data_IF_614239429790
#
_entry.id   IF_614239429790
#
_cell.length_a   1.000
_cell.length_b   1.000
_cell.length_c   1.000
_cell.angle_alpha   90.00
_cell.angle_beta   90.00
_cell.angle_gamma   90.00
#
_symmetry.space_group_name_H-M   'P 1'
#
loop_
_entity.id
_entity.type
_entity.pdbx_description
1 polymer ?
#
# COMPACT_ATOMS: atom_id res chain seq x y z
N UNK A 1 -51.72 6.65 15.22
CA UNK A 1 -51.62 5.65 14.16
C UNK A 1 -49.61 6.28 13.23
N UNK A 2 -48.73 5.99 14.12
CA UNK A 2 -47.64 6.61 13.95
C UNK A 2 -46.70 5.70 13.51
N UNK A 3 -46.32 6.10 11.88
CA UNK A 3 -45.73 5.61 11.17
C UNK A 3 -44.12 5.56 11.79
N UNK A 4 -43.38 4.88 12.18
CA UNK A 4 -41.98 4.86 12.53
C UNK A 4 -41.28 4.61 10.84
N UNK A 5 -40.30 5.64 10.80
CA UNK A 5 -39.52 6.09 9.55
C UNK A 5 -38.33 6.01 10.30
N UNK A 6 -37.55 5.49 9.52
CA UNK A 6 -35.91 5.09 10.24
C UNK A 6 -34.71 5.65 10.09
N UNK A 7 -33.99 5.75 11.37
CA UNK A 7 -32.43 6.24 10.94
C UNK A 7 -31.58 5.21 10.23
N UNK A 8 -31.23 5.37 8.98
CA UNK A 8 -30.42 4.20 8.20
C UNK A 8 -28.72 5.06 8.93
N UNK A 9 -28.05 3.96 8.33
CA UNK A 9 -26.50 4.23 8.86
C UNK A 9 -26.14 3.44 10.24
N UNK A 10 -26.14 2.31 10.51
CA UNK A 10 -25.51 1.77 11.71
C UNK A 10 -24.25 1.92 11.78
N UNK A 11 -24.24 2.53 13.24
CA UNK A 11 -23.25 2.68 13.53
C UNK A 11 -22.05 1.51 13.87
N UNK A 12 -20.86 1.07 12.79
CA UNK A 12 -19.80 0.37 13.72
C UNK A 12 -19.30 0.76 14.90
N UNK A 13 -20.14 0.01 15.95
CA UNK A 13 -19.60 0.08 17.10
C UNK A 13 -18.15 -0.52 17.40
N UNK A 14 -16.50 0.34 17.93
CA UNK A 14 -15.55 -0.04 18.28
C UNK A 14 -15.66 -1.50 18.88
N UNK A 15 -16.48 -1.90 19.73
CA UNK A 15 -16.50 -3.18 19.67
C UNK A 15 -16.60 -4.31 18.78
N UNK A 16 -17.72 -3.55 17.55
CA UNK A 16 -17.46 -4.60 16.38
C UNK A 16 -16.31 -4.61 15.45
N UNK A 17 -15.25 -3.73 15.70
CA UNK A 17 -13.90 -3.75 14.86
C UNK A 17 -13.12 -4.39 15.89
N UNK A 18 -13.16 -4.23 16.41
CA UNK A 18 -12.30 -5.14 17.21
C UNK A 18 -12.59 -6.43 17.84
N UNK A 19 -13.80 -7.13 17.53
CA UNK A 19 -14.48 -8.89 17.19
C UNK A 19 -13.36 -9.13 15.93
N UNK A 20 -13.57 -8.16 15.20
CA UNK A 20 -13.24 -8.68 13.67
C UNK A 20 -11.45 -8.92 13.29
N UNK A 21 -10.78 -7.40 14.42
CA UNK A 21 -9.22 -7.79 13.93
C UNK A 21 -9.24 -8.62 15.20
N UNK A 22 -9.33 -9.23 16.14
CA UNK A 22 -9.24 -10.54 17.13
C UNK A 22 -9.66 -11.66 15.90
N UNK A 23 -10.49 -11.82 15.36
CA UNK A 23 -10.56 -12.76 14.20
C UNK A 23 -9.86 -13.37 13.20
N UNK A 24 -9.87 -11.52 12.34
CA UNK A 24 -8.43 -12.10 11.53
C UNK A 24 -7.42 -12.59 12.09
N UNK A 25 -6.61 -11.63 13.40
CA UNK A 25 -5.01 -11.78 13.66
C UNK A 25 -5.52 -13.73 14.19
N UNK A 26 -6.64 -14.32 14.49
CA UNK A 26 -6.62 -15.80 14.73
C UNK A 26 -6.68 -16.83 13.47
N UNK A 27 -6.19 -15.89 11.72
CA UNK A 27 -6.75 -16.59 11.11
C UNK A 27 -5.36 -16.89 10.11
N UNK A 28 -5.06 -18.44 10.32
CA UNK A 28 -3.52 -18.56 8.84
C UNK A 28 -3.89 -17.36 7.61
N UNK A 29 -2.22 -16.65 7.40
CA UNK A 29 -2.71 -15.74 6.30
C UNK A 29 -3.23 -15.98 4.66
N UNK A 30 -3.56 -17.26 4.72
CA UNK A 30 -3.86 -18.19 3.61
C UNK A 30 -5.28 -17.93 3.58
N UNK A 31 -6.12 -18.12 4.89
CA UNK A 31 -7.86 -18.09 4.89
C UNK A 31 -7.44 -16.29 4.86
N UNK A 32 -6.66 -15.22 5.38
CA UNK A 32 -7.40 -14.21 5.41
C UNK A 32 -7.10 -13.68 4.05
N UNK A 33 -6.04 -14.34 3.32
CA UNK A 33 -6.55 -13.87 1.86
C UNK A 33 -7.66 -14.25 1.02
N UNK A 34 -7.76 -15.54 1.27
CA UNK A 34 -9.27 -15.99 0.71
C UNK A 34 -10.42 -15.10 1.16
N UNK A 35 -10.04 -14.23 2.29
CA UNK A 35 -11.47 -13.56 2.74
C UNK A 35 -11.47 -11.97 2.21
N UNK A 36 -10.36 -11.90 2.05
CA UNK A 36 -10.01 -10.56 1.24
C UNK A 36 -10.69 -10.16 0.06
N UNK A 37 -9.56 -11.71 -0.60
CA UNK A 37 -10.13 -12.17 -1.97
C UNK A 37 -11.53 -12.07 -2.74
N UNK A 38 -11.87 -12.88 -1.57
CA UNK A 38 -13.50 -12.77 -1.47
C UNK A 38 -14.51 -11.44 -1.54
N UNK A 39 -14.04 -10.78 -0.75
CA UNK A 39 -14.61 -9.63 -0.15
C UNK A 39 -14.39 -8.42 -1.53
N UNK A 40 -13.09 -8.52 -1.96
CA UNK A 40 -12.68 -7.69 -3.10
C UNK A 40 -13.78 -8.44 -4.43
N UNK A 41 -14.16 -9.20 -4.59
CA UNK A 41 -14.81 -9.53 -5.72
C UNK A 41 -16.29 -9.65 -5.62
N UNK A 42 -16.76 -9.73 -4.26
CA UNK A 42 -18.23 -9.17 -4.11
C UNK A 42 -18.18 -8.29 -3.58
N UNK A 43 -17.16 -7.06 -3.46
CA UNK A 43 -18.13 -5.56 -3.43
C UNK A 43 -17.96 -4.65 -5.05
N UNK A 44 -18.62 -5.52 -5.68
CA UNK A 44 -19.09 -5.04 -7.11
C UNK A 44 -19.93 -3.62 -7.36
N UNK A 45 -20.01 -3.02 -6.44
CA UNK A 45 -20.84 -1.89 -6.21
C UNK A 45 -19.78 -0.58 -5.99
N UNK A 46 -19.22 -0.35 -5.43
CA UNK A 46 -18.48 0.29 -4.57
C UNK A 46 -16.96 0.78 -5.09
N UNK A 47 -16.23 -0.34 -5.96
CA UNK A 47 -15.46 -0.39 -6.41
C UNK A 47 -15.28 -0.10 -7.97
N UNK A 48 -15.48 1.14 -8.39
CA UNK A 48 -15.52 1.42 -10.03
C UNK A 48 -14.74 0.75 -10.25
N UNK A 49 -14.50 -0.96 -10.71
CA UNK A 49 -13.88 -2.02 -11.55
C UNK A 49 -13.25 -1.09 -12.83
N UNK A 50 -14.36 -0.29 -13.47
CA UNK A 50 -13.85 -0.08 -14.64
C UNK A 50 -13.04 1.30 -14.17
N UNK A 51 -12.80 1.85 -13.40
CA UNK A 51 -12.00 3.47 -12.90
C UNK A 51 -10.73 2.52 -12.92
N UNK A 52 -10.90 1.00 -12.54
CA UNK A 52 -8.81 0.97 -11.89
C UNK A 52 -8.91 0.24 -12.87
N UNK A 53 -9.57 -0.57 -14.12
CA UNK A 53 -9.26 -0.83 -15.22
C UNK A 53 -9.05 0.03 -16.02
N UNK A 54 -9.36 0.82 -16.49
CA UNK A 54 -9.17 2.62 -17.14
C UNK A 54 -7.58 2.67 -16.97
N UNK A 55 -7.67 2.88 -15.15
CA UNK A 55 -6.57 3.41 -15.00
C UNK A 55 -5.24 2.71 -15.07
N UNK A 56 -5.30 0.82 -15.33
CA UNK A 56 -4.77 0.40 -15.18
C UNK A 56 -3.88 -0.41 -16.69
N UNK A 57 -5.09 -0.07 -17.60
CA UNK A 57 -5.06 -0.04 -18.72
C UNK A 57 -4.08 1.37 -19.13
N UNK A 58 -4.28 2.58 -18.93
CA UNK A 58 -3.91 3.64 -18.94
C UNK A 58 -2.21 3.90 -18.24
N UNK A 59 -2.04 3.07 -17.20
CA UNK A 59 -0.95 2.61 -16.81
C UNK A 59 0.23 1.66 -17.69
N UNK A 60 -0.64 0.99 -17.90
CA UNK A 60 -0.01 -0.23 -19.11
C UNK A 60 0.44 0.35 -20.33
N UNK A 61 -0.61 1.24 -20.72
CA UNK A 61 -0.28 1.61 -21.84
C UNK A 61 0.89 2.66 -22.35
N UNK A 62 1.26 3.67 -21.00
CA UNK A 62 2.14 4.28 -20.70
C UNK A 62 3.55 3.73 -19.69
N UNK A 63 3.24 2.17 -19.45
CA UNK A 63 3.84 1.30 -18.66
C UNK A 63 5.35 0.86 -19.41
N UNK A 64 6.08 1.49 -20.34
CA UNK A 64 7.59 0.91 -20.45
C UNK A 64 8.14 1.49 -18.94
N UNK A 65 8.03 0.59 -18.42
CA UNK A 65 8.30 0.00 -16.72
C UNK A 65 9.48 -0.28 -17.25
N UNK A 66 11.01 0.94 -17.37
CA UNK A 66 11.93 0.17 -17.32
C UNK A 66 12.86 -0.42 -15.79
N UNK A 67 11.66 -1.52 -15.68
CA UNK A 67 12.73 -2.42 -15.09
C UNK A 67 14.09 -3.08 -14.83
N UNK A 68 15.06 -2.82 -16.16
CA UNK A 68 16.23 -2.46 -15.90
C UNK A 68 16.77 -0.87 -15.81
N UNK A 69 16.18 -0.09 -15.03
CA UNK A 69 16.27 1.08 -14.82
C UNK A 69 16.47 1.51 -13.11
N UNK A 70 17.66 1.18 -12.76
CA UNK A 70 18.13 1.56 -11.50
C UNK A 70 17.55 1.17 -9.92
N UNK A 71 16.87 -0.14 -10.08
CA UNK A 71 16.68 -1.33 -9.02
C UNK A 71 17.68 -2.23 -9.03
N UNK A 72 19.01 -2.14 -7.44
CA UNK A 72 19.99 -2.49 -7.28
C UNK A 72 19.77 -4.64 -7.93
N UNK A 73 20.28 -5.12 -8.42
CA UNK A 73 20.43 -6.63 -8.55
C UNK A 73 20.48 -7.88 -7.39
N UNK A 74 20.00 -7.18 -6.19
CA UNK A 74 20.05 -7.95 -5.18
C UNK A 74 19.06 -8.78 -5.14
N UNK A 75 19.75 -10.10 -4.33
CA UNK A 75 18.73 -10.82 -3.97
C UNK A 75 17.79 -10.68 -2.64
N UNK A 76 16.68 -11.40 -2.47
CA UNK A 76 15.93 -11.28 -1.50
C UNK A 76 16.60 -11.05 -0.58
N UNK A 77 17.45 -11.57 -0.11
CA UNK A 77 18.65 -11.98 1.35
C UNK A 77 18.75 -10.67 1.40
N UNK A 78 19.89 -10.16 0.34
CA UNK A 78 20.27 -8.81 0.20
C UNK A 78 19.14 -7.22 0.70
N UNK A 79 17.85 -7.65 0.35
CA UNK A 79 17.11 -6.56 0.03
C UNK A 79 16.89 -6.34 1.86
N UNK A 80 16.33 -7.72 2.23
CA UNK A 80 16.44 -8.04 3.78
C UNK A 80 17.61 -7.57 4.68
N UNK A 81 18.48 -7.77 4.27
CA UNK A 81 19.72 -7.39 5.31
C UNK A 81 19.84 -5.59 5.19
N UNK A 82 19.54 -5.00 4.30
CA UNK A 82 19.75 -3.65 4.18
C UNK A 82 18.72 -3.18 4.75
N UNK A 83 17.56 -3.27 4.43
CA UNK A 83 16.30 -3.04 5.44
C UNK A 83 16.36 -3.19 6.90
N UNK A 84 17.11 -4.25 7.41
CA UNK A 84 17.40 -4.77 8.52
C UNK A 84 18.40 -3.53 9.50
N UNK A 85 19.78 -3.05 8.03
CA UNK A 85 20.34 -2.30 8.53
C UNK A 85 20.44 -0.91 8.83
N UNK A 86 19.32 -0.30 7.79
CA UNK A 86 18.59 1.08 7.75
C UNK A 86 17.50 0.75 9.15
N UNK A 87 16.67 0.23 9.43
CA UNK A 87 15.75 0.21 10.69
C UNK A 87 16.89 0.07 11.78
N UNK A 88 17.94 -0.52 12.13
CA UNK A 88 18.81 -0.97 12.68
C UNK A 88 19.65 1.15 13.50
N UNK A 89 20.29 1.47 12.20
CA UNK A 89 20.37 2.48 12.35
C UNK A 89 19.61 3.73 12.38
N UNK A 90 18.56 3.69 12.20
CA UNK A 90 17.52 4.85 12.86
C UNK A 90 17.14 4.44 14.15
N UNK A 91 17.08 3.27 14.98
CA UNK A 91 16.82 2.88 16.31
C UNK A 91 17.87 3.56 17.20
N UNK A 92 19.08 3.71 16.28
CA UNK A 92 20.02 4.21 17.29
C UNK A 92 20.13 5.37 17.36
N UNK A 93 20.76 6.03 16.11
CA UNK A 93 20.53 7.55 15.57
C UNK A 93 19.49 8.32 15.32
N UNK A 94 18.16 7.90 15.63
CA UNK A 94 16.62 8.69 14.51
C UNK A 94 17.16 9.22 13.74
N UNK A 95 18.05 8.76 13.14
CA UNK A 95 18.55 9.45 11.50
C UNK A 95 17.52 8.97 10.31
N UNK A 96 16.44 9.62 9.81
CA UNK A 96 16.08 9.16 8.50
C UNK A 96 16.32 10.56 7.95
N UNK A 97 16.28 10.04 6.32
CA UNK A 97 16.36 11.27 4.89
C UNK A 97 15.11 11.87 5.06
N UNK A 98 15.29 13.08 5.49
CA UNK A 98 14.42 14.47 5.11
C UNK A 98 13.47 14.37 4.21
N UNK A 99 11.95 14.76 4.20
CA UNK A 99 11.36 14.33 2.98
C UNK A 99 11.22 15.49 2.29
N UNK A 100 12.17 16.74 2.16
CA UNK A 100 12.55 17.30 0.74
C UNK A 100 13.43 17.26 0.33
N UNK A 101 14.23 16.00 0.74
CA UNK A 101 15.67 15.74 -0.12
C UNK A 101 15.10 14.80 -0.57
N UNK A 102 14.33 13.85 -0.17
CA UNK A 102 13.10 12.65 -1.36
C UNK A 102 12.56 13.30 -2.21
N UNK A 103 11.89 14.48 -1.84
CA UNK A 103 10.87 15.24 -2.87
C UNK A 103 12.24 15.52 -4.02
N UNK A 104 13.23 16.47 -3.51
CA UNK A 104 13.88 16.49 -4.57
C UNK A 104 14.31 16.04 -5.24
N UNK A 105 14.75 14.29 -4.88
CA UNK A 105 15.16 13.48 -5.42
C UNK A 105 14.49 13.17 -6.74
N UNK A 106 13.12 13.10 -6.60
CA UNK A 106 11.87 12.42 -6.95
C UNK A 106 11.57 13.60 -8.55
N UNK A 107 11.96 14.45 -7.79
CA UNK A 107 11.52 15.63 -9.17
C UNK A 107 12.68 15.48 -9.75
N UNK A 108 13.66 14.93 -9.48
CA UNK A 108 14.76 14.57 -10.70
C UNK A 108 15.01 13.94 -11.32
N UNK A 109 14.12 12.95 -11.16
CA UNK A 109 14.23 11.14 -12.15
C UNK A 109 13.19 12.13 -13.52
N UNK A 110 13.66 11.11 -14.59
CA UNK A 110 13.19 11.21 -15.73
C UNK A 110 13.86 13.10 -16.44
N UNK A 111 14.68 13.60 -16.22
CA UNK A 111 15.26 14.84 -15.95
C UNK A 111 16.90 14.67 -17.29
N UNK A 112 17.04 15.66 -17.29
CA UNK A 112 18.78 15.86 -17.83
C UNK A 112 19.62 15.27 -16.49
N UNK A 113 19.41 16.06 -15.24
CA UNK A 113 19.52 16.53 -14.07
C UNK A 113 19.46 15.41 -12.77
N UNK A 114 19.47 14.09 -13.05
CA UNK A 114 19.03 13.28 -12.62
C UNK A 114 20.12 13.09 -11.16
N UNK A 115 19.57 13.41 -9.73
CA UNK A 115 20.17 12.84 -8.53
C UNK A 115 19.92 12.06 -7.95
N UNK A 116 21.28 11.66 -7.06
CA UNK A 116 21.06 9.77 -6.74
C UNK A 116 20.13 9.77 -5.74
N UNK A 117 19.63 8.63 -5.41
CA UNK A 117 18.71 8.03 -4.14
C UNK A 117 19.31 8.78 -2.78
N UNK A 118 19.02 9.46 -1.91
CA UNK A 118 19.25 9.70 -0.70
C UNK A 118 19.30 8.43 0.06
N UNK A 119 20.21 8.39 1.25
CA UNK A 119 21.17 6.74 2.06
C UNK A 119 20.84 7.63 3.33
#
# INVERSE_FOLDING_TARGET
MERRILPVKGAITMSKLEQIVKQIEALPGEQVKEIVLAWLTAADDRLDNERFEDFAAKLAEDADIDTTGGFPDLTTEEMRQEDMQRWENYLRTGHSIPQEQVAEWLSSIGTDHELPCPK
#
